data_IF_650988797190
#
_entry.id   IF_650988797190
#
_cell.length_a   1.000
_cell.length_b   1.000
_cell.length_c   1.000
_cell.angle_alpha   90.00
_cell.angle_beta   90.00
_cell.angle_gamma   90.00
#
_symmetry.space_group_name_H-M   'P 1'
#
loop_
_entity.id
_entity.type
_entity.pdbx_description
1 polymer ?
#
# COMPACT_ATOMS: atom_id res chain seq x y z
N UNK A 1 51.86 11.87 35.92
CA UNK A 1 52.06 10.79 34.87
C UNK A 1 51.41 10.90 33.59
N UNK A 2 51.46 11.71 32.81
CA UNK A 2 50.89 11.70 31.56
C UNK A 2 50.04 10.25 30.62
N UNK A 3 49.12 10.00 30.74
CA UNK A 3 48.43 9.15 29.70
C UNK A 3 48.04 9.33 28.10
N UNK A 4 48.41 9.62 27.12
CA UNK A 4 48.02 10.01 25.85
C UNK A 4 46.88 9.51 25.14
N UNK A 5 46.30 10.10 25.08
CA UNK A 5 45.04 9.31 23.66
C UNK A 5 45.61 9.57 22.89
N UNK A 6 45.05 8.32 22.00
CA UNK A 6 45.98 8.27 20.24
C UNK A 6 44.10 8.10 19.99
N UNK A 7 44.14 9.04 19.07
CA UNK A 7 42.86 9.01 18.26
C UNK A 7 43.32 8.12 16.94
N UNK A 8 42.12 7.42 16.29
CA UNK A 8 42.42 6.54 15.28
C UNK A 8 41.47 7.54 14.63
N UNK A 9 42.14 7.48 13.49
CA UNK A 9 41.06 7.73 11.64
C UNK A 9 41.69 7.01 11.31
N UNK A 10 40.34 6.45 11.02
CA UNK A 10 39.80 5.46 9.98
C UNK A 10 39.17 6.00 8.51
N UNK A 11 39.67 6.79 7.81
CA UNK A 11 39.56 6.87 6.82
C UNK A 11 38.82 4.95 5.91
N UNK A 12 37.35 5.02 5.61
CA UNK A 12 37.21 4.14 5.14
C UNK A 12 36.71 4.67 3.63
N UNK A 13 37.57 4.00 3.05
CA UNK A 13 37.12 4.07 1.40
C UNK A 13 35.61 3.77 0.79
N UNK A 14 35.01 4.26 0.30
CA UNK A 14 34.05 3.91 -0.50
C UNK A 14 33.84 3.07 -1.74
N UNK A 15 33.26 2.32 -1.64
CA UNK A 15 33.64 1.19 -2.81
C UNK A 15 32.66 1.67 -4.28
N UNK A 16 33.41 2.04 -5.18
CA UNK A 16 32.87 2.50 -6.51
C UNK A 16 31.28 2.31 -6.62
N UNK A 17 30.66 2.80 -7.04
CA UNK A 17 29.15 3.01 -7.97
C UNK A 17 29.09 1.62 -8.83
N UNK A 18 29.46 0.95 -8.80
CA UNK A 18 29.15 -0.30 -10.27
C UNK A 18 27.49 0.05 -10.59
N UNK A 19 26.66 0.96 -11.02
CA UNK A 19 25.83 1.50 -11.91
C UNK A 19 24.53 -0.15 -12.09
N UNK A 20 23.99 -0.64 -11.45
CA UNK A 20 23.18 -1.24 -12.14
C UNK A 20 21.53 -0.21 -12.29
N UNK A 21 21.08 -0.99 -13.97
CA UNK A 21 20.70 -0.30 -14.82
C UNK A 21 19.36 -0.90 -14.04
N UNK A 22 18.72 0.29 -13.48
CA UNK A 22 16.97 0.04 -13.05
C UNK A 22 15.72 -0.71 -14.36
N UNK A 23 15.34 -1.67 -14.15
CA UNK A 23 14.64 -2.29 -14.80
C UNK A 23 13.46 -0.89 -14.69
N UNK A 24 12.52 -1.58 -15.86
CA UNK A 24 11.70 -0.67 -16.71
C UNK A 24 10.48 0.47 -15.31
N UNK A 25 11.18 1.26 -14.98
CA UNK A 25 10.24 2.52 -14.49
C UNK A 25 10.67 3.38 -15.86
N UNK A 26 9.56 2.89 -16.56
CA UNK A 26 9.29 3.91 -17.76
C UNK A 26 8.21 4.93 -17.61
N UNK A 27 8.19 5.91 -16.57
CA UNK A 27 8.28 7.12 -17.14
C UNK A 27 9.03 8.20 -17.06
N UNK A 28 9.94 8.20 -17.90
CA UNK A 28 10.35 9.70 -18.02
C UNK A 28 9.87 11.24 -17.57
N UNK A 29 10.03 11.40 -16.30
CA UNK A 29 9.06 13.09 -16.45
C UNK A 29 8.25 13.04 -14.94
N UNK A 30 8.66 12.09 -13.87
CA UNK A 30 7.96 12.14 -12.45
C UNK A 30 8.95 11.48 -11.88
N UNK A 31 9.90 12.49 -11.13
CA UNK A 31 10.84 12.23 -10.52
C UNK A 31 10.29 12.43 -8.65
N UNK A 32 9.22 13.14 -9.24
CA UNK A 32 8.39 13.37 -7.51
C UNK A 32 7.72 11.97 -6.96
N UNK A 33 7.34 10.91 -7.67
CA UNK A 33 6.80 9.48 -7.38
C UNK A 33 7.92 8.83 -7.40
N UNK A 34 8.53 9.06 -6.24
CA UNK A 34 9.64 7.92 -5.97
C UNK A 34 9.11 6.74 -5.81
N UNK A 35 9.55 5.76 -7.18
CA UNK A 35 10.06 4.63 -7.27
C UNK A 35 11.12 4.48 -6.32
N UNK A 36 11.63 4.50 -4.98
CA UNK A 36 12.62 4.17 -4.62
C UNK A 36 12.82 2.22 -4.49
N UNK A 37 13.88 2.01 -5.19
CA UNK A 37 14.12 0.60 -5.26
C UNK A 37 14.05 0.24 -3.51
N UNK A 38 13.93 -1.18 -3.24
CA UNK A 38 13.59 -1.76 -1.60
C UNK A 38 15.31 -1.80 -1.74
N UNK A 39 16.37 -1.58 -1.64
CA UNK A 39 17.48 -1.30 -1.44
C UNK A 39 17.96 -0.33 -0.94
N UNK A 40 17.22 0.88 -0.38
CA UNK A 40 17.54 2.00 -0.09
C UNK A 40 16.26 2.55 0.85
N UNK A 41 15.45 1.71 1.18
CA UNK A 41 14.28 2.10 2.07
C UNK A 41 15.15 2.80 3.48
N UNK A 42 15.63 3.78 3.14
CA UNK A 42 15.70 4.86 4.47
C UNK A 42 14.52 4.99 5.38
N UNK A 43 14.06 4.77 6.55
CA UNK A 43 12.75 5.39 6.73
C UNK A 43 12.88 6.45 7.09
N UNK A 44 13.48 7.59 6.82
CA UNK A 44 13.81 8.57 7.17
C UNK A 44 13.31 9.86 6.03
N UNK A 45 13.94 8.88 4.25
CA UNK A 45 13.61 9.76 3.56
C UNK A 45 12.47 9.42 3.08
N UNK A 46 12.21 10.87 3.06
CA UNK A 46 10.53 10.91 2.04
C UNK A 46 9.46 11.28 3.51
N UNK A 47 10.13 10.96 4.66
CA UNK A 47 9.11 10.97 5.56
C UNK A 47 8.26 12.64 5.51
N UNK A 48 9.20 13.87 5.20
CA UNK A 48 9.20 15.04 5.39
C UNK A 48 8.09 15.34 3.78
N UNK A 49 7.59 14.46 3.21
CA UNK A 49 6.87 14.32 1.88
C UNK A 49 5.80 13.58 1.18
N UNK A 50 4.55 13.93 1.01
CA UNK A 50 4.00 13.37 0.72
C UNK A 50 4.05 12.42 -0.34
N UNK A 51 3.77 10.71 -0.10
CA UNK A 51 4.40 9.56 -1.14
C UNK A 51 3.49 9.07 -2.20
N UNK A 52 2.80 8.30 -2.76
CA UNK A 52 1.87 7.79 -3.69
C UNK A 52 2.70 6.45 -4.25
N UNK A 53 1.91 5.58 -3.84
CA UNK A 53 2.36 4.11 -4.78
C UNK A 53 1.16 3.20 -4.63
N UNK A 54 1.76 2.23 -5.35
CA UNK A 54 0.65 0.95 -5.70
C UNK A 54 1.35 0.27 -4.95
N UNK A 55 0.79 -0.44 -3.48
CA UNK A 55 1.09 -1.32 -2.87
C UNK A 55 0.69 -2.74 -2.51
N UNK A 56 0.31 -3.21 -3.24
CA UNK A 56 -0.22 -4.32 -3.52
C UNK A 56 -0.82 -4.90 -5.01
N UNK A 57 -0.55 -5.37 -5.64
CA UNK A 57 -1.30 -6.04 -7.29
C UNK A 57 -1.89 -7.61 -7.22
N UNK A 58 -2.93 -7.73 -7.84
CA UNK A 58 -3.20 -9.12 -8.09
C UNK A 58 -3.97 -9.29 -9.44
N UNK A 59 -3.19 -10.00 -9.75
CA UNK A 59 -3.54 -10.35 -11.50
C UNK A 59 -3.60 -11.66 -11.70
N UNK A 60 -4.90 -12.01 -12.22
CA UNK A 60 -5.69 -13.16 -12.66
C UNK A 60 -5.38 -13.60 -13.28
N UNK A 61 -4.63 -15.22 -13.64
CA UNK A 61 -3.97 -15.24 -14.79
C UNK A 61 -4.81 -16.73 -15.70
N UNK A 62 -4.44 -16.46 -17.10
CA UNK A 62 -4.87 -17.42 -17.50
C UNK A 62 -3.64 -17.96 -18.24
N UNK A 63 -3.86 -19.66 -17.94
CA UNK A 63 -2.50 -20.56 -18.49
C UNK A 63 -2.77 -21.12 -20.03
N UNK A 64 -1.43 -21.38 -20.77
CA UNK A 64 -1.11 -22.39 -21.86
C UNK A 64 -1.72 -23.76 -21.89
N UNK A 65 -2.54 -24.30 -22.35
CA UNK A 65 -2.65 -26.08 -22.31
C UNK A 65 -2.04 -26.67 -21.34
N UNK A 66 -1.32 -27.26 -20.69
CA UNK A 66 -1.25 -27.75 -19.50
C UNK A 66 -0.62 -27.40 -18.98
N UNK A 67 0.15 -26.02 -19.22
CA UNK A 67 1.25 -25.42 -18.22
C UNK A 67 0.64 -24.87 -17.06
N UNK A 68 -0.64 -25.13 -16.40
CA UNK A 68 -0.96 -24.66 -15.09
C UNK A 68 -0.53 -26.27 -14.71
N UNK A 69 -1.12 -27.14 -14.86
CA UNK A 69 -0.34 -28.68 -14.16
C UNK A 69 1.13 -28.51 -14.37
N UNK A 70 2.21 -27.79 -15.05
CA UNK A 70 3.12 -27.85 -15.04
C UNK A 70 3.74 -27.74 -13.95
N UNK A 71 3.68 -26.09 -13.74
CA UNK A 71 3.78 -25.60 -12.85
C UNK A 71 3.34 -25.94 -11.62
N UNK A 72 1.96 -26.54 -11.30
CA UNK A 72 1.35 -27.22 -9.97
C UNK A 72 2.68 -28.27 -9.46
N UNK A 73 3.24 -29.06 -10.34
CA UNK A 73 4.35 -30.14 -10.50
C UNK A 73 5.66 -29.79 -10.33
N UNK A 74 5.56 -28.08 -10.36
CA UNK A 74 7.42 -27.85 -9.97
C UNK A 74 7.39 -27.19 -8.46
N UNK A 75 6.00 -26.50 -8.42
CA UNK A 75 5.93 -26.03 -6.85
C UNK A 75 7.20 -25.63 -6.37
N UNK A 76 7.80 -26.11 -5.47
CA UNK A 76 8.72 -25.17 -5.09
C UNK A 76 10.45 -24.99 -5.35
N UNK A 77 10.29 -25.91 -6.87
CA UNK A 77 11.38 -25.45 -8.05
C UNK A 77 11.05 -24.43 -8.36
N UNK A 78 10.02 -23.71 -8.58
CA UNK A 78 9.89 -22.10 -9.21
C UNK A 78 10.72 -21.00 -8.57
N UNK A 79 11.14 -20.90 -7.52
CA UNK A 79 11.84 -20.20 -6.79
C UNK A 79 13.18 -20.83 -6.19
N UNK A 80 14.44 -20.16 -6.05
CA UNK A 80 15.60 -20.80 -4.50
C UNK A 80 15.21 -20.10 -3.61
N UNK A 81 13.94 -20.18 -3.15
CA UNK A 81 13.82 -19.50 -1.78
C UNK A 81 13.43 -20.59 -1.09
N UNK A 82 14.69 -20.64 0.07
CA UNK A 82 14.35 -21.39 1.43
C UNK A 82 13.09 -21.31 1.81
N UNK A 83 12.37 -19.90 2.13
CA UNK A 83 11.25 -20.15 3.13
C UNK A 83 10.10 -19.73 2.29
N UNK A 84 9.58 -21.06 1.37
CA UNK A 84 8.47 -21.37 1.10
C UNK A 84 7.11 -22.37 1.95
N UNK A 85 6.19 -21.37 1.42
CA UNK A 85 4.79 -22.31 2.61
C UNK A 85 3.99 -23.05 0.74
N UNK A 86 4.04 -23.89 1.03
CA UNK A 86 2.93 -24.38 0.24
C UNK A 86 1.39 -24.41 1.15
N UNK A 87 0.34 -23.97 0.62
CA UNK A 87 -1.37 -24.41 1.27
C UNK A 87 -1.96 -24.96 0.72
N UNK A 88 -2.18 -26.59 0.60
CA UNK A 88 -3.39 -26.97 0.13
C UNK A 88 -4.09 -27.14 1.21
N UNK A 89 -4.67 -25.74 1.00
CA UNK A 89 -6.32 -25.79 1.91
C UNK A 89 -7.39 -27.01 1.44
N UNK A 90 -8.31 -27.44 2.42
CA UNK A 90 -9.31 -28.18 1.68
C UNK A 90 -9.92 -27.36 0.63
N UNK A 91 -9.63 -28.13 -0.50
CA UNK A 91 -10.24 -27.65 -1.65
C UNK A 91 -12.18 -27.35 -1.63
N UNK A 92 -12.39 -26.31 -1.64
CA UNK A 92 -13.97 -25.60 -2.10
C UNK A 92 -14.41 -25.05 -3.09
N UNK A 93 -15.37 -25.62 -3.35
CA UNK A 93 -16.17 -24.38 -4.66
C UNK A 93 -15.76 -23.11 -4.23
N UNK A 94 -15.45 -22.45 -5.40
CA UNK A 94 -14.75 -21.21 -5.39
C UNK A 94 -13.85 -20.83 -4.59
N UNK A 95 -12.51 -21.80 -4.45
CA UNK A 95 -11.27 -21.72 -4.11
C UNK A 95 -10.07 -22.53 -5.53
N UNK A 96 -8.91 -21.87 -4.74
CA UNK A 96 -7.99 -22.38 -4.88
C UNK A 96 -7.45 -23.61 -4.93
N UNK A 97 -6.83 -24.83 -6.33
CA UNK A 97 -6.65 -26.10 -5.77
C UNK A 97 -4.83 -26.09 -4.92
N UNK A 98 -4.33 -24.86 -5.38
CA UNK A 98 -2.80 -25.03 -4.69
C UNK A 98 -2.87 -23.99 -4.50
N UNK A 99 -2.14 -22.97 -3.49
CA UNK A 99 -1.79 -21.68 -3.34
C UNK A 99 0.01 -21.87 -2.55
N UNK A 100 0.57 -21.31 -3.16
CA UNK A 100 2.27 -20.83 -2.79
C UNK A 100 2.30 -19.85 -2.60
N UNK A 101 2.89 -19.33 -1.42
CA UNK A 101 3.70 -18.34 -1.01
C UNK A 101 4.90 -18.43 -0.64
N UNK A 102 5.67 -17.47 -1.40
CA UNK A 102 6.93 -16.85 -1.14
C UNK A 102 7.73 -15.93 -0.18
N UNK A 103 8.74 -15.93 0.44
CA UNK A 103 9.16 -14.81 0.71
C UNK A 103 10.35 -14.04 0.12
N UNK A 104 9.87 -13.25 -0.45
CA UNK A 104 10.39 -12.51 -1.75
C UNK A 104 10.58 -10.95 -1.40
N UNK A 105 11.72 -10.29 -1.78
CA UNK A 105 12.06 -9.06 -1.16
C UNK A 105 11.31 -8.45 0.36
N UNK A 106 11.32 -9.30 1.00
CA UNK A 106 10.90 -8.89 2.39
C UNK A 106 9.12 -8.97 2.39
N UNK A 107 8.50 -9.22 1.40
CA UNK A 107 7.43 -9.54 1.46
C UNK A 107 7.01 -10.81 0.83
N UNK A 108 5.32 -11.10 1.19
CA UNK A 108 4.92 -12.49 0.73
C UNK A 108 4.65 -11.74 -1.13
N UNK A 109 4.46 -13.31 -1.72
CA UNK A 109 4.30 -13.17 -3.12
C UNK A 109 3.27 -14.47 -3.27
N UNK A 110 2.50 -14.46 -3.43
CA UNK A 110 1.15 -15.49 -3.25
C UNK A 110 1.29 -15.66 -4.84
N UNK A 111 1.21 -17.11 -5.05
CA UNK A 111 0.67 -17.64 -6.65
C UNK A 111 -0.50 -18.82 -5.87
N UNK A 112 -1.63 -19.29 -6.70
CA UNK A 112 -3.04 -19.48 -7.02
C UNK A 112 -2.40 -20.31 -8.11
N UNK A 113 -2.59 -21.43 -8.34
CA UNK A 113 -3.13 -22.80 -9.47
C UNK A 113 -3.75 -24.10 -9.61
N UNK A 114 -4.72 -23.39 -10.25
CA UNK A 114 -6.27 -24.46 -10.43
C UNK A 114 -7.29 -23.87 -9.59
N UNK A 115 -8.33 -23.37 -10.34
CA UNK A 115 -9.62 -22.97 -9.37
C UNK A 115 -10.95 -24.25 -9.22
N UNK A 116 -11.47 -24.27 -8.82
CA UNK A 116 -12.50 -25.09 -8.33
C UNK A 116 -14.02 -24.74 -8.30
N UNK A 117 -14.10 -24.96 -9.70
CA UNK A 117 -15.81 -24.46 -10.32
C UNK A 117 -16.91 -25.07 -9.17
N UNK A 118 -17.88 -24.52 -9.09
CA UNK A 118 -18.96 -24.77 -8.74
C UNK A 118 -19.52 -26.22 -8.52
N UNK A 119 -19.18 -27.33 -10.07
CA UNK A 119 -18.83 -28.11 -10.64
C UNK A 119 -18.04 -29.00 -9.94
N UNK A 120 -17.27 -28.95 -9.12
CA UNK A 120 -16.61 -29.55 -8.04
C UNK A 120 -15.44 -30.00 -9.09
N UNK A 121 -14.65 -29.45 -10.02
CA UNK A 121 -13.95 -29.71 -11.47
C UNK A 121 -12.40 -28.84 -10.89
N UNK A 122 -11.39 -28.67 -11.23
CA UNK A 122 -10.48 -27.96 -10.97
C UNK A 122 -10.14 -27.63 -12.28
N UNK A 123 -10.01 -26.03 -12.73
CA UNK A 123 -9.79 -25.73 -14.07
C UNK A 123 -8.49 -25.19 -13.69
N UNK A 124 -7.83 -26.05 -14.42
CA UNK A 124 -5.99 -25.40 -14.27
C UNK A 124 -5.41 -24.84 -14.85
N UNK A 125 -6.40 -24.12 -15.63
CA UNK A 125 -6.26 -23.11 -16.87
C UNK A 125 -6.20 -21.72 -16.04
N UNK A 126 -6.67 -21.59 -14.68
CA UNK A 126 -6.52 -20.38 -14.08
C UNK A 126 -5.84 -20.17 -12.82
N UNK A 127 -5.59 -19.18 -12.93
CA UNK A 127 -4.74 -18.84 -11.40
C UNK A 127 -4.61 -17.38 -11.18
N UNK A 128 -3.94 -16.98 -10.23
CA UNK A 128 -3.60 -15.64 -10.05
C UNK A 128 -2.13 -15.80 -9.15
N UNK A 129 -1.53 -14.18 -9.61
CA UNK A 129 -0.57 -13.62 -8.19
C UNK A 129 -0.72 -12.34 -7.81
N UNK A 130 -0.35 -12.63 -6.91
CA UNK A 130 -0.49 -11.08 -5.62
C UNK A 130 1.01 -11.34 -5.07
N UNK A 131 1.33 -9.94 -5.15
CA UNK A 131 2.25 -9.30 -4.33
C UNK A 131 2.36 -7.56 -4.21
N UNK A 132 3.50 -7.27 -3.94
CA UNK A 132 3.68 -6.16 -3.34
C UNK A 132 4.85 -5.38 -4.53
N UNK A 133 4.80 -4.55 -5.38
CA UNK A 133 5.94 -4.23 -6.44
C UNK A 133 6.89 -3.31 -5.66
N UNK A 134 6.67 -2.67 -4.79
CA UNK A 134 7.39 -1.94 -4.19
C UNK A 134 8.46 -2.55 -3.07
N UNK A 135 8.19 -3.58 -2.74
CA UNK A 135 9.19 -4.79 -1.54
C UNK A 135 9.94 -5.54 -3.26
N UNK A 136 9.38 -6.23 -4.22
CA UNK A 136 9.81 -7.14 -5.36
C UNK A 136 10.68 -6.61 -6.01
N UNK A 137 10.26 -5.49 -6.48
CA UNK A 137 10.93 -4.89 -7.53
C UNK A 137 12.39 -5.17 -7.82
N UNK A 138 12.95 -5.08 -6.67
CA UNK A 138 14.39 -5.70 -6.32
C UNK A 138 15.03 -6.70 -6.64
N UNK A 139 14.24 -8.01 -6.56
CA UNK A 139 14.50 -9.31 -5.94
C UNK A 139 15.16 -9.75 -7.31
N UNK A 140 16.00 -10.02 -7.40
CA UNK A 140 16.41 -11.66 -8.45
C UNK A 140 15.15 -12.79 -8.66
N UNK A 141 15.12 -13.13 -7.78
CA UNK A 141 14.04 -14.71 -7.56
C UNK A 141 12.65 -14.23 -8.18
N UNK A 142 11.95 -12.97 -7.48
CA UNK A 142 10.86 -12.58 -8.47
C UNK A 142 11.05 -11.82 -9.66
N UNK A 143 12.26 -11.59 -10.25
CA UNK A 143 12.17 -11.54 -12.24
C UNK A 143 12.38 -12.87 -12.60
N UNK A 144 12.89 -13.99 -11.54
CA UNK A 144 13.07 -15.49 -12.08
C UNK A 144 11.99 -15.92 -12.36
N UNK A 145 10.90 -15.40 -11.10
CA UNK A 145 9.40 -16.39 -11.44
C UNK A 145 8.43 -15.54 -12.80
N UNK A 146 8.59 -14.39 -12.35
CA UNK A 146 8.06 -13.51 -14.18
C UNK A 146 8.45 -14.23 -14.74
N UNK A 147 9.51 -14.32 -15.44
CA UNK A 147 9.91 -15.03 -16.53
C UNK A 147 9.45 -16.25 -16.70
N UNK A 148 9.41 -17.64 -15.40
CA UNK A 148 9.33 -18.98 -15.51
C UNK A 148 7.10 -18.54 -16.16
N UNK A 149 6.80 -17.45 -15.30
CA UNK A 149 5.38 -16.84 -15.45
C UNK A 149 5.44 -16.65 -17.18
N UNK A 150 6.02 -15.76 -17.73
CA UNK A 150 5.65 -15.64 -19.17
C UNK A 150 5.78 -16.57 -20.36
N UNK A 151 6.49 -17.97 -19.72
CA UNK A 151 6.63 -18.70 -20.50
C UNK A 151 5.19 -19.94 -20.63
N UNK A 152 4.30 -20.14 -19.24
CA UNK A 152 3.57 -20.35 -19.18
C UNK A 152 2.03 -19.50 -19.14
N UNK A 153 1.52 -18.41 -18.91
CA UNK A 153 0.82 -17.95 -19.12
C UNK A 153 0.60 -17.16 -20.20
N UNK A 154 -1.19 -17.08 -20.88
CA UNK A 154 -1.60 -16.83 -22.03
C UNK A 154 -1.82 -15.28 -22.35
N UNK A 155 -2.61 -15.32 -21.31
CA UNK A 155 -3.13 -14.01 -20.58
C UNK A 155 -2.93 -13.33 -18.89
N UNK A 156 -2.90 -11.76 -18.56
CA UNK A 156 -2.77 -11.55 -17.67
C UNK A 156 -3.95 -10.13 -17.47
N UNK A 157 -4.43 -10.58 -16.37
CA UNK A 157 -5.27 -9.21 -16.20
C UNK A 157 -5.52 -8.94 -14.79
N UNK A 158 -4.94 -7.18 -14.88
CA UNK A 158 -5.19 -6.74 -13.45
C UNK A 158 -6.88 -7.23 -12.51
N UNK A 159 -6.35 -7.29 -11.65
CA UNK A 159 -8.08 -8.02 -10.87
C UNK A 159 -7.99 -7.44 -9.25
N UNK A 160 -7.02 -6.25 -9.08
CA UNK A 160 -7.37 -5.65 -7.90
C UNK A 160 -5.76 -4.99 -7.60
N UNK A 161 -5.61 -4.27 -7.17
CA UNK A 161 -4.49 -3.38 -6.50
C UNK A 161 -4.71 -2.39 -5.22
N UNK A 162 -4.28 -2.05 -4.28
CA UNK A 162 -4.05 -1.46 -3.02
C UNK A 162 -3.15 -0.06 -3.62
N UNK A 163 -4.08 0.53 -3.76
CA UNK A 163 -3.10 2.07 -3.19
C UNK A 163 -3.02 2.82 -2.50
N UNK A 164 -1.67 3.03 -1.69
CA UNK A 164 -1.02 3.90 -0.52
C UNK A 164 -0.61 5.33 -0.62
N UNK A 165 -1.08 6.05 0.23
CA UNK A 165 -0.60 7.15 0.19
C UNK A 165 -0.05 7.72 1.27
N UNK A 166 0.98 7.97 1.64
CA UNK A 166 1.59 8.48 2.96
C UNK A 166 1.08 9.79 3.02
N UNK A 167 1.12 10.81 3.90
CA UNK A 167 1.05 12.24 4.36
C UNK A 167 1.60 11.98 5.52
N UNK A 168 2.96 12.93 5.92
CA UNK A 168 3.41 13.71 7.13
C UNK A 168 3.05 14.38 8.02
N UNK A 169 1.65 13.74 8.64
CA UNK A 169 1.13 14.12 9.78
C UNK A 169 0.97 12.79 11.19
N UNK A 170 0.43 13.11 11.95
CA UNK A 170 0.16 12.28 12.97
C UNK A 170 -1.13 11.74 12.34
N UNK A 171 -1.06 10.68 12.94
CA UNK A 171 -2.28 9.79 12.80
C UNK A 171 -3.40 10.43 13.19
N UNK A 172 -3.43 10.94 14.94
CA UNK A 172 -4.16 11.64 15.59
C UNK A 172 -4.81 13.07 15.43
N UNK A 173 -4.08 13.31 14.09
CA UNK A 173 -4.33 14.42 13.38
C UNK A 173 -5.00 14.51 11.81
N UNK A 174 -5.53 12.90 11.62
CA UNK A 174 -5.75 12.79 10.24
C UNK A 174 -7.70 12.36 10.88
N UNK A 175 -8.22 12.67 10.07
CA UNK A 175 -10.37 12.17 10.52
C UNK A 175 -10.52 11.36 8.72
N UNK A 176 -11.01 10.78 9.21
CA UNK A 176 -12.12 9.39 8.23
C UNK A 176 -13.29 10.11 8.04
N UNK A 177 -13.96 10.51 6.88
CA UNK A 177 -15.34 10.81 7.15
C UNK A 177 -15.72 9.81 6.56
N UNK A 178 -16.75 9.22 8.01
CA UNK A 178 -17.62 8.06 7.64
C UNK A 178 -18.83 8.32 6.59
N UNK A 179 -18.93 7.48 5.41
CA UNK A 179 -20.11 7.72 4.56
C UNK A 179 -20.84 6.00 4.78
N UNK A 180 -21.66 5.71 3.43
CA UNK A 180 -22.75 4.81 3.72
C UNK A 180 -21.69 2.97 3.85
N UNK A 181 -20.71 3.22 3.78
CA UNK A 181 -19.72 1.85 3.65
C UNK A 181 -19.74 1.46 5.21
N UNK A 182 -19.39 0.81 5.56
CA UNK A 182 -19.13 -0.59 6.91
C UNK A 182 -17.94 0.60 7.92
N UNK A 183 -18.15 1.46 8.85
CA UNK A 183 -17.30 1.84 9.79
C UNK A 183 -16.87 0.81 10.72
N UNK A 184 -15.50 1.14 10.72
CA UNK A 184 -14.59 0.24 12.27
C UNK A 184 -13.24 0.69 12.53
N UNK A 185 -13.34 1.37 13.36
CA UNK A 185 -12.00 1.19 14.40
C UNK A 185 -11.06 0.25 15.58
N UNK A 186 -10.62 0.20 15.59
CA UNK A 186 -9.47 -0.20 16.07
C UNK A 186 -8.57 0.49 16.36
N UNK A 187 -8.04 0.43 18.27
CA UNK A 187 -7.04 1.16 18.81
C UNK A 187 -6.25 -0.27 18.93
N UNK A 188 -4.78 -0.11 18.46
CA UNK A 188 -4.05 -1.49 18.91
C UNK A 188 -2.84 -0.91 18.42
N UNK A 189 -1.55 -0.59 19.04
CA UNK A 189 -0.71 0.11 18.38
C UNK A 189 -0.84 1.61 17.38
N UNK A 190 -1.62 2.48 17.91
CA UNK A 190 -2.42 3.52 17.56
C UNK A 190 -3.86 3.28 16.76
N UNK A 191 -4.37 4.19 16.45
CA UNK A 191 -5.30 3.95 15.99
C UNK A 191 -5.81 3.59 14.40
N UNK A 192 -6.27 2.29 14.14
CA UNK A 192 -6.88 2.32 12.44
C UNK A 192 -8.17 2.08 12.60
N UNK A 193 -8.22 2.94 11.61
CA UNK A 193 -10.02 3.18 11.06
C UNK A 193 -9.80 2.72 9.45
N UNK A 194 -11.49 2.31 9.74
CA UNK A 194 -11.74 1.32 7.99
C UNK A 194 -12.87 1.34 7.71
N UNK A 195 -13.30 2.04 6.39
CA UNK A 195 -14.62 2.03 5.59
C UNK A 195 -14.53 1.00 4.32
N UNK A 196 -15.76 0.70 4.30
CA UNK A 196 -16.05 -0.72 3.52
C UNK A 196 -15.82 -2.10 3.84
N UNK A 197 -15.87 -3.17 3.10
CA UNK A 197 -15.73 -4.56 3.68
C UNK A 197 -14.18 -4.91 3.12
N UNK A 198 -13.30 -6.18 4.02
CA UNK A 198 -12.14 -6.28 3.50
C UNK A 198 -12.04 -6.84 1.92
N UNK A 199 -11.38 -6.90 1.73
CA UNK A 199 -11.27 -7.43 -0.06
C UNK A 199 -11.81 -6.77 -0.96
N UNK A 200 -12.71 -5.95 -0.71
CA UNK A 200 -13.56 -5.38 -1.36
C UNK A 200 -13.25 -4.06 -2.42
N UNK A 201 -13.39 -3.56 -3.38
CA UNK A 201 -13.18 -2.47 -3.92
C UNK A 201 -13.59 -1.29 -3.55
N UNK A 202 -13.34 0.05 -3.09
CA UNK A 202 -13.26 0.94 -1.91
C UNK A 202 -13.24 0.13 -0.34
N UNK A 203 -12.77 -0.51 -0.27
CA UNK A 203 -12.17 -0.67 1.06
C UNK A 203 -11.15 0.07 1.42
N UNK A 204 -10.96 1.12 2.29
CA UNK A 204 -10.32 1.89 3.07
C UNK A 204 -9.56 1.37 4.34
N UNK A 205 -8.39 1.97 4.72
CA UNK A 205 -7.80 2.17 5.38
C UNK A 205 -6.88 2.81 5.72
N UNK A 206 -7.17 3.74 7.20
CA UNK A 206 -6.23 4.75 7.76
C UNK A 206 -5.65 4.62 8.76
N UNK A 207 -4.15 4.33 8.99
CA UNK A 207 -3.44 3.70 10.46
C UNK A 207 -2.59 4.95 10.55
N UNK A 208 -1.56 4.65 11.47
CA UNK A 208 -0.08 5.25 12.10
C UNK A 208 0.80 4.03 11.22
N UNK A 209 1.60 4.59 10.37
CA UNK A 209 2.52 4.25 9.13
C UNK A 209 3.76 4.42 9.68
N UNK A 210 4.28 5.24 10.73
CA UNK A 210 5.27 4.97 11.63
C UNK A 210 5.48 3.94 12.79
N UNK A 211 4.34 3.87 13.52
CA UNK A 211 4.12 3.03 14.46
C UNK A 211 4.23 1.53 13.56
N UNK A 212 3.67 1.26 12.48
CA UNK A 212 3.67 -0.40 12.05
C UNK A 212 5.23 -0.39 11.48
N UNK A 213 5.73 0.68 10.79
CA UNK A 213 7.31 0.47 10.93
C UNK A 213 8.10 0.76 11.91
N UNK A 214 7.81 0.59 13.15
CA UNK A 214 8.26 1.09 14.38
C UNK A 214 9.49 1.88 14.10
N UNK A 215 8.87 3.09 14.20
CA UNK A 215 9.99 4.55 14.14
C UNK A 215 9.46 5.05 15.21
N UNK A 216 10.04 5.57 15.80
CA UNK A 216 9.84 6.93 17.01
C UNK A 216 8.83 7.72 16.31
N UNK A 217 7.56 7.45 16.93
CA UNK A 217 6.88 8.34 16.17
C UNK A 217 6.80 9.54 17.09
N UNK A 218 7.34 10.27 17.89
CA UNK A 218 7.93 11.50 18.52
C UNK A 218 8.23 12.28 17.61
N UNK A 219 9.67 11.41 16.81
CA UNK A 219 10.41 12.23 16.11
C UNK A 219 9.07 12.25 13.89
N UNK A 220 8.87 10.78 13.99
CA UNK A 220 8.57 10.73 12.86
C UNK A 220 6.79 10.12 12.80
N UNK A 221 6.29 11.55 11.98
CA UNK A 221 4.62 11.48 11.82
C UNK A 221 4.29 10.95 10.60
N UNK A 222 3.82 9.92 10.37
CA UNK A 222 3.67 9.51 8.91
C UNK A 222 2.03 8.51 9.02
N UNK A 223 0.94 9.08 7.97
CA UNK A 223 -0.11 8.47 8.48
C UNK A 223 0.06 8.20 6.96
N UNK A 224 -0.77 6.75 7.15
CA UNK A 224 -1.07 6.10 5.71
C UNK A 224 -2.34 5.91 5.68
N UNK A 225 -3.17 6.32 4.28
CA UNK A 225 -4.54 6.27 3.38
C UNK A 225 -4.44 5.13 2.37
N UNK A 226 -4.73 3.78 2.58
CA UNK A 226 -4.86 2.72 2.09
C UNK A 226 -6.26 2.36 1.31
N UNK A 227 -6.45 2.36 0.17
CA UNK A 227 -7.84 2.11 -0.75
C UNK A 227 -7.87 0.41 -1.72
N UNK A 228 -8.41 -0.06 -1.68
CA UNK A 228 -8.34 -1.44 -2.85
C UNK A 228 -8.96 -1.04 -3.75
N UNK A 229 -8.74 -1.09 -5.18
CA UNK A 229 -8.74 -0.54 -6.16
C UNK A 229 -9.76 -1.59 -6.78
N UNK A 230 -10.66 -1.93 -8.03
CA UNK A 230 -10.57 -2.90 -8.72
C UNK A 230 -9.65 -2.67 -10.02
N UNK A 231 -9.24 -3.54 -10.53
CA UNK A 231 -8.27 -3.30 -11.54
C UNK A 231 -9.09 -2.88 -13.04
N UNK A 232 -10.86 -3.25 -13.18
CA UNK A 232 -11.06 -2.41 -14.27
C UNK A 232 -11.50 -1.16 -13.95
N UNK A 233 -11.83 -0.28 -12.94
CA UNK A 233 -12.36 0.96 -12.48
C UNK A 233 -11.00 2.16 -13.75
N UNK A 234 -11.45 3.22 -14.51
CA UNK A 234 -10.83 4.52 -14.91
C UNK A 234 -10.59 5.06 -13.72
N UNK A 235 -9.51 6.10 -13.91
CA UNK A 235 -9.39 6.87 -13.05
C UNK A 235 -10.21 7.90 -12.29
N UNK A 236 -11.23 7.79 -13.16
CA UNK A 236 -12.09 8.55 -12.99
C UNK A 236 -12.80 8.11 -11.53
N UNK A 237 -13.27 6.95 -11.98
CA UNK A 237 -13.69 6.02 -10.67
C UNK A 237 -12.54 5.46 -9.77
N UNK A 238 -11.42 5.93 -9.70
CA UNK A 238 -10.06 5.95 -8.64
C UNK A 238 -10.44 7.09 -7.85
N UNK A 239 -10.85 8.47 -8.39
CA UNK A 239 -10.66 9.54 -7.90
C UNK A 239 -12.12 9.34 -7.20
N UNK A 240 -13.31 9.51 -8.24
CA UNK A 240 -14.51 9.10 -7.12
C UNK A 240 -14.70 8.17 -6.01
N UNK A 241 -13.88 7.38 -5.57
CA UNK A 241 -13.63 6.14 -4.49
C UNK A 241 -13.14 6.80 -3.69
N UNK A 242 -12.29 7.81 -3.97
CA UNK A 242 -10.94 7.89 -3.09
C UNK A 242 -11.78 8.55 -1.67
N UNK A 243 -11.34 8.19 -0.33
CA UNK A 243 -12.01 8.40 0.67
C UNK A 243 -11.43 9.91 1.01
N UNK A 244 -12.55 10.24 1.74
CA UNK A 244 -12.72 11.70 2.64
C UNK A 244 -11.12 12.12 3.73
N UNK A 245 -10.61 12.37 3.92
CA UNK A 245 -9.59 12.36 4.85
C UNK A 245 -9.04 13.52 4.97
N UNK A 246 -9.00 14.08 6.01
CA UNK A 246 -8.77 15.36 6.75
C UNK A 246 -7.74 15.23 7.16
N UNK A 247 -6.59 16.32 6.95
CA UNK A 247 -5.67 16.09 7.60
C UNK A 247 -4.93 17.52 8.34
N UNK A 248 -4.78 17.51 9.32
CA UNK A 248 -4.69 19.05 10.12
C UNK A 248 -3.31 18.63 10.50
N UNK A 249 -2.31 19.98 10.15
CA UNK A 249 -1.49 20.47 10.15
C UNK A 249 -1.83 21.58 10.92
N UNK A 250 -1.19 20.59 12.25
CA UNK A 250 -1.34 21.73 13.63
C UNK A 250 0.06 22.43 13.88
N UNK A 251 -0.20 23.62 13.62
CA UNK A 251 1.44 24.13 14.07
C UNK A 251 1.84 23.94 15.69
N UNK A 252 3.18 23.88 15.82
CA UNK A 252 3.56 23.40 17.34
C UNK A 252 2.76 24.40 17.97
N UNK A 253 2.19 23.45 18.92
CA UNK A 253 1.42 24.13 20.65
C UNK A 253 0.15 23.92 20.49
N UNK A 254 -0.91 23.44 19.40
CA UNK A 254 -2.31 23.07 19.86
C UNK A 254 -2.19 22.73 20.87
N UNK A 255 -3.66 22.78 21.30
CA UNK A 255 -3.29 21.24 22.89
C UNK A 255 -4.42 20.58 22.48
N UNK A 256 -4.06 19.39 22.71
CA UNK A 256 -4.75 18.18 22.96
C UNK A 256 -5.75 18.19 22.56
N UNK A 257 -6.82 19.23 23.55
CA UNK A 257 -8.45 19.08 23.94
C UNK A 257 -9.17 19.98 22.42
N UNK A 258 -7.97 20.76 21.77
CA UNK A 258 -8.76 21.45 20.65
C UNK A 258 -9.00 20.40 19.78
N UNK A 259 -7.53 19.55 19.64
CA UNK A 259 -8.08 17.80 18.28
C UNK A 259 -9.45 17.40 19.10
N UNK A 260 -9.16 17.06 20.12
CA UNK A 260 -10.39 16.17 20.59
C UNK A 260 -11.90 16.55 20.68
N UNK A 261 -12.00 17.94 20.71
CA UNK A 261 -13.26 19.13 20.52
C UNK A 261 -13.57 19.66 19.07
N UNK A 262 -12.79 19.56 18.30
CA UNK A 262 -12.50 19.13 16.69
C UNK A 262 -13.22 17.89 16.13
N UNK A 263 -12.73 17.15 16.69
CA UNK A 263 -12.90 15.79 16.03
C UNK A 263 -14.46 15.71 16.28
N UNK A 264 -15.31 15.40 17.70
CA UNK A 264 -16.29 15.73 17.95
C UNK A 264 -17.08 16.81 17.27
N UNK A 265 -16.59 17.66 17.23
CA UNK A 265 -17.93 18.90 16.73
C UNK A 265 -17.86 18.46 14.95
N UNK A 266 -17.02 17.96 14.31
CA UNK A 266 -16.50 17.34 12.98
C UNK A 266 -17.30 16.19 12.63
N UNK A 267 -17.67 15.40 13.71
CA UNK A 267 -18.64 14.62 13.64
C UNK A 267 -20.42 14.50 13.89
N UNK A 268 -20.33 16.10 14.64
CA UNK A 268 -21.59 16.60 14.66
C UNK A 268 -22.45 17.16 13.45
N UNK A 269 -21.13 17.86 12.95
CA UNK A 269 -21.38 18.70 11.55
C UNK A 269 -22.14 17.83 10.12
N UNK A 270 -21.17 16.34 10.42
CA UNK A 270 -21.28 15.38 9.03
C UNK A 270 -23.12 14.43 9.34
N UNK A 271 -23.58 15.04 10.69
CA UNK A 271 -25.17 14.74 10.59
C UNK A 271 -25.83 15.97 10.55
N UNK A 272 -25.39 16.82 10.36
CA UNK A 272 -25.86 18.29 9.91
C UNK A 272 -26.28 18.99 11.16
N UNK A 273 -25.92 18.37 12.37
CA UNK A 273 -26.22 18.93 13.23
C UNK A 273 -25.60 20.61 13.56
N UNK A 274 -26.52 21.44 14.38
CA UNK A 274 -25.66 22.92 14.26
C UNK A 274 -24.26 22.71 15.36
N UNK A 275 -23.46 23.17 15.03
CA UNK A 275 -22.30 23.02 15.61
C UNK A 275 -21.66 24.61 15.85
N UNK A 276 -22.44 25.17 15.18
CA UNK A 276 -21.98 26.54 15.39
C UNK A 276 -22.59 27.18 16.93
N UNK A 277 -23.19 26.78 17.21
CA UNK A 277 -24.15 27.44 18.71
C UNK A 277 -22.47 26.08 19.68
N UNK A 278 -22.21 25.57 19.45
CA UNK A 278 -21.46 23.97 19.86
C UNK A 278 -19.97 25.20 19.92
N UNK A 279 -19.92 25.74 19.14
CA UNK A 279 -18.50 26.70 19.03
C UNK A 279 -18.58 28.03 20.06
N UNK A 280 -19.54 28.55 19.40
CA UNK A 280 -19.80 29.68 20.46
C UNK A 280 -19.79 29.50 21.88
N UNK A 281 -19.47 28.15 22.60
CA UNK A 281 -19.89 27.75 24.17
C UNK A 281 -18.36 27.81 24.56
N UNK A 282 -17.25 27.91 23.53
CA UNK A 282 -15.60 27.37 23.93
C UNK A 282 -15.21 29.00 24.02
N UNK A 283 -14.50 28.35 25.15
CA UNK A 283 -13.57 30.14 25.40
C UNK A 283 -12.67 30.81 23.79
N UNK A 284 -12.98 31.99 24.06
CA UNK A 284 -12.46 32.98 23.04
C UNK A 284 -10.83 32.72 22.09
N UNK A 285 -10.16 31.73 22.89
CA UNK A 285 -9.08 31.39 22.06
C UNK A 285 -9.34 30.41 21.46
N UNK A 286 -10.19 29.27 21.80
CA UNK A 286 -10.24 28.38 21.27
C UNK A 286 -11.15 27.93 20.14
N UNK A 287 -12.31 29.13 20.06
CA UNK A 287 -13.49 29.15 18.89
C UNK A 287 -12.74 29.38 17.34
N UNK A 288 -11.47 29.67 16.99
CA UNK A 288 -11.04 30.42 15.74
C UNK A 288 -10.06 28.80 15.35
N UNK A 289 -9.48 28.18 16.56
CA UNK A 289 -8.86 27.16 16.25
C UNK A 289 -9.59 25.98 15.82
N UNK A 290 -10.93 25.52 16.67
CA UNK A 290 -12.04 25.01 16.17
C UNK A 290 -12.48 25.10 14.80
N UNK A 291 -12.57 26.44 14.37
CA UNK A 291 -12.90 26.50 12.92
C UNK A 291 -11.83 25.92 12.38
N UNK A 292 -10.81 26.97 12.55
CA UNK A 292 -9.86 26.04 11.38
C UNK A 292 -9.76 24.56 11.40
N UNK A 293 -10.05 23.89 12.00
CA UNK A 293 -9.87 22.43 12.20
C UNK A 293 -11.15 21.50 11.50
N UNK A 294 -12.34 22.32 11.22
CA UNK A 294 -13.41 21.84 10.80
C UNK A 294 -13.29 22.08 9.38
N UNK A 295 -12.60 23.13 9.15
CA UNK A 295 -11.62 24.05 7.78
C UNK A 295 -11.18 22.79 7.14
N UNK A 296 -10.60 22.10 7.72
CA UNK A 296 -9.08 21.18 7.10
C UNK A 296 -9.61 20.38 6.12
N UNK A 297 -9.14 21.04 4.49
CA UNK A 297 -9.32 20.49 3.38
C UNK A 297 -9.05 18.79 3.39
N UNK A 298 -9.73 18.37 2.69
CA UNK A 298 -9.51 16.68 2.36
C UNK A 298 -8.41 16.63 1.75
N UNK A 299 -7.74 15.39 1.59
CA UNK A 299 -6.53 15.06 1.57
C UNK A 299 -7.03 14.47 -0.72
N UNK A 300 -6.39 14.91 -0.89
CA UNK A 300 -7.00 14.65 -2.53
C UNK A 300 -5.47 14.21 -3.00
N UNK A 301 -5.94 13.07 -3.73
CA UNK A 301 -4.67 12.72 -5.08
C UNK A 301 -4.13 13.47 -5.72
N UNK A 302 -3.03 14.19 -6.13
CA UNK A 302 -2.61 15.38 -7.01
C UNK A 302 -3.16 14.58 -8.52
N UNK A 303 -3.71 15.93 -9.17
CA UNK A 303 -3.65 15.45 -10.51
C UNK A 303 -3.39 14.99 -11.61
N UNK A 304 -4.14 14.43 -11.88
CA UNK A 304 -3.06 12.66 -13.03
C UNK A 304 -2.80 11.96 -12.21
N UNK A 305 -2.70 11.81 -11.16
CA UNK A 305 -1.77 10.46 -10.38
C UNK A 305 -2.47 9.39 -10.59
N UNK A 306 -4.23 9.10 -10.39
CA UNK A 306 -5.17 7.95 -10.84
C UNK A 306 -4.35 7.71 -12.06
N UNK A 307 -4.83 8.23 -13.09
CA UNK A 307 -4.13 7.66 -14.67
C UNK A 307 -2.95 7.13 -14.56
N UNK A 308 -1.85 7.69 -13.89
CA UNK A 308 -0.27 6.88 -13.85
C UNK A 308 -0.56 5.93 -12.64
N UNK A 309 -1.46 5.70 -11.65
CA UNK A 309 -1.37 4.79 -10.71
C UNK A 309 -1.47 3.57 -11.30
N UNK A 310 -2.85 3.83 -12.06
CA UNK A 310 -3.35 2.89 -12.61
C UNK A 310 -3.03 1.78 -14.08
N UNK A 311 -2.06 3.23 -14.63
CA UNK A 311 -1.33 2.49 -15.44
C UNK A 311 -0.06 2.13 -14.82
N UNK A 312 0.60 1.98 -13.88
CA UNK A 312 1.62 1.19 -13.67
C UNK A 312 1.41 0.13 -12.88
N UNK A 313 -0.05 -0.52 -12.38
CA UNK A 313 -0.53 -1.19 -11.91
C UNK A 313 -0.89 -2.28 -12.85
N UNK A 314 -1.40 -2.03 -13.92
CA UNK A 314 -1.47 -2.84 -15.20
C UNK A 314 -0.30 -2.99 -16.43
N UNK A 315 0.84 -2.31 -16.15
CA UNK A 315 1.78 -2.44 -16.85
C UNK A 315 2.64 -4.07 -16.11
N UNK A 316 2.01 -4.37 -14.76
CA UNK A 316 2.38 -5.43 -14.72
C UNK A 316 1.84 -6.94 -15.48
N UNK A 317 0.83 -6.72 -15.79
CA UNK A 317 -0.09 -7.64 -16.83
C UNK A 317 1.20 -7.70 -17.97
N UNK A 318 1.62 -6.94 -18.49
CA UNK A 318 2.69 -7.19 -19.65
C UNK A 318 3.87 -8.09 -18.98
N UNK A 319 4.75 -7.28 -17.35
CA UNK A 319 5.58 -8.06 -17.19
C UNK A 319 5.33 -9.32 -17.13
N UNK A 320 4.31 -10.10 -16.57
CA UNK A 320 3.64 -11.87 -16.48
C UNK A 320 3.65 -12.42 -17.82
N UNK A 321 3.41 -11.83 -18.92
CA UNK A 321 2.93 -12.21 -20.22
C UNK A 321 4.34 -13.00 -20.72
N UNK A 322 5.58 -11.86 -20.71
CA UNK A 322 6.68 -12.03 -21.39
C UNK A 322 6.80 -10.92 -22.25
N UNK A 323 6.17 -9.80 -22.41
CA UNK A 323 6.15 -8.88 -23.72
C UNK A 323 6.93 -7.23 -22.95
N UNK A 324 8.40 -8.07 -22.30
CA UNK A 324 8.92 -6.77 -22.16
C UNK A 324 10.30 -7.34 -23.39
#
# INVERSE_FOLDING_TARGET
MSGENKQIDGVVDDPENGGLKSGPCLIAGFHALSCTSPSYYNPYRGVNKNTLSVDMVRLSLTFKGDRGEWLSRKGAQLTDCDEMSAWTSKIRPGGWYELWSFALGGSSVALGIGFMEPSCKVNMHKGFIEFNPNKVAGDKRFHGLLKTLGTCVSKARLKRFDLAYDIPVSRYDCRLTKDRRMYKSVISNGITEYLGVKNTPAYVKVYDKAAELHLDTDKVQLTRIEMTCDGEWTAEQLEEHWPQVHAWHSESGTKDYIRVIGIMLAEKAERNEDVETLINMLGRTSRPKVREYLRTPCVKLPDGAAALLLAEAKSWCGAVVGSM
#
